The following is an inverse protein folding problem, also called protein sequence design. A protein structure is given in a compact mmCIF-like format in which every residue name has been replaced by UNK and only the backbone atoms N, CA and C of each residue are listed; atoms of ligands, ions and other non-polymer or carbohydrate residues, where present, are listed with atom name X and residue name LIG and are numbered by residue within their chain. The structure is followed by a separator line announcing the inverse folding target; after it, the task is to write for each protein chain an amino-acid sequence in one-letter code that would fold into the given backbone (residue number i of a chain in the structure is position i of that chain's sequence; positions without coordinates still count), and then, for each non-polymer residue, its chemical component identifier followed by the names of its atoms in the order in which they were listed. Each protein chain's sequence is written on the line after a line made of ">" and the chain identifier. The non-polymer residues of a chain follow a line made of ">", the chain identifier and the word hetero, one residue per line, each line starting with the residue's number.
data_IF_526509867489
#
_entry.id   IF_526509867489
#
_cell.length_a   1.000
_cell.length_b   1.000
_cell.length_c   1.000
_cell.angle_alpha   90.00
_cell.angle_beta   90.00
_cell.angle_gamma   90.00
#
_symmetry.space_group_name_H-M   'P 1'
#
loop_
_entity.id
_entity.type
_entity.pdbx_description
1 polymer ?
#
# COMPACT_ATOMS: atom_id res chain seq x y z
N UNK A 1 -25.77 -17.05 3.14
CA UNK A 1 -25.59 -16.03 3.47
C UNK A 1 -26.06 -14.86 2.67
N UNK A 2 -26.26 -15.31 0.93
CA UNK A 2 -27.18 -15.14 -0.16
C UNK A 2 -28.70 -15.28 0.29
N UNK A 3 -28.79 -16.13 0.88
CA UNK A 3 -30.59 -16.27 1.52
C UNK A 3 -31.06 -15.02 2.31
N UNK A 4 -29.87 -14.64 3.20
CA UNK A 4 -29.96 -13.07 4.19
C UNK A 4 -30.05 -12.12 3.92
N UNK A 5 -29.16 -11.87 2.56
CA UNK A 5 -29.04 -10.93 1.59
C UNK A 5 -29.84 -10.58 1.06
N UNK A 6 -31.07 -11.70 0.64
CA UNK A 6 -31.92 -11.21 -0.36
C UNK A 6 -33.05 -10.99 0.36
N UNK A 7 -33.55 -11.52 1.70
CA UNK A 7 -34.59 -11.26 2.68
C UNK A 7 -34.12 -10.01 3.16
N UNK A 8 -33.24 -9.42 3.25
CA UNK A 8 -32.43 -7.77 3.62
C UNK A 8 -33.39 -6.63 2.62
N UNK A 9 -33.05 -7.50 1.33
CA UNK A 9 -33.42 -6.14 0.19
C UNK A 9 -34.72 -6.74 0.27
N UNK A 10 -35.12 -7.31 0.03
CA UNK A 10 -37.28 -7.78 0.53
C UNK A 10 -37.35 -7.11 1.47
N UNK A 11 -36.73 -6.97 3.20
CA UNK A 11 -36.80 -5.94 3.85
C UNK A 11 -36.93 -4.55 3.47
N UNK A 12 -36.11 -4.68 3.13
CA UNK A 12 -35.77 -2.59 3.09
C UNK A 12 -36.72 -2.08 1.71
N UNK A 13 -37.05 -3.10 0.61
CA UNK A 13 -38.08 -2.31 -0.50
C UNK A 13 -39.44 -2.51 0.36
N UNK A 14 -40.03 -3.10 1.65
CA UNK A 14 -41.35 -3.45 2.13
C UNK A 14 -41.77 -2.22 3.12
N UNK A 15 -40.12 -1.23 3.46
CA UNK A 15 -40.30 0.17 4.21
C UNK A 15 -41.12 0.85 3.50
N UNK A 16 -41.92 1.24 3.95
CA UNK A 16 -42.56 2.37 3.08
C UNK A 16 -42.34 3.68 3.41
N UNK A 17 -41.01 3.87 4.60
CA UNK A 17 -40.86 5.48 4.43
C UNK A 17 -39.17 5.21 4.78
N UNK A 18 -38.20 6.04 4.47
CA UNK A 18 -36.94 6.00 4.15
C UNK A 18 -35.99 5.50 5.80
N UNK A 19 -35.32 5.15 5.91
CA UNK A 19 -34.62 4.68 7.17
C UNK A 19 -34.43 5.70 8.18
N UNK A 20 -34.35 5.59 9.29
CA UNK A 20 -33.89 6.55 10.60
C UNK A 20 -32.22 6.34 10.44
N UNK A 21 -32.14 7.89 10.25
CA UNK A 21 -30.60 7.92 10.36
C UNK A 21 -29.26 7.26 10.75
N UNK A 22 -29.56 6.94 12.09
CA UNK A 22 -28.74 6.17 12.52
C UNK A 22 -28.84 4.98 12.08
N UNK A 23 -29.80 4.19 11.87
CA UNK A 23 -30.08 2.91 11.02
C UNK A 23 -29.25 2.87 9.70
N UNK A 24 -29.50 4.00 8.86
CA UNK A 24 -28.77 3.98 7.66
C UNK A 24 -27.07 4.07 7.74
N UNK A 25 -26.32 4.31 9.09
CA UNK A 25 -25.31 4.60 9.40
C UNK A 25 -24.92 2.99 10.28
N UNK A 26 -25.85 2.48 10.51
CA UNK A 26 -25.31 1.34 11.20
C UNK A 26 -25.63 -0.02 10.16
N UNK A 27 -26.73 -0.51 9.56
CA UNK A 27 -26.64 -1.39 8.45
C UNK A 27 -25.49 -1.25 7.28
N UNK A 28 -25.46 0.01 7.20
CA UNK A 28 -23.86 0.22 6.34
C UNK A 28 -22.43 -0.33 7.47
N UNK A 29 -22.75 -0.05 8.38
CA UNK A 29 -21.39 -0.47 8.85
C UNK A 29 -21.18 -2.19 9.23
N UNK A 30 -23.02 -2.79 9.48
CA UNK A 30 -22.19 -3.96 9.60
C UNK A 30 -22.09 -4.88 7.61
N UNK A 31 -22.00 -4.02 7.03
CA UNK A 31 -21.36 -4.81 5.55
C UNK A 31 -20.14 -4.78 5.83
N UNK A 32 -19.10 -4.26 6.63
CA UNK A 32 -18.01 -3.96 6.35
C UNK A 32 -17.30 -5.31 6.43
N UNK A 33 -17.69 -6.42 6.24
CA UNK A 33 -16.93 -7.62 5.47
C UNK A 33 -17.55 -8.61 4.99
N UNK A 34 -18.63 -8.13 4.12
CA UNK A 34 -19.50 -8.94 3.17
C UNK A 34 -18.69 -9.06 1.95
N UNK A 35 -19.04 -10.79 1.29
CA UNK A 35 -18.02 -10.59 0.32
C UNK A 35 -18.89 -9.90 -1.30
N UNK A 36 -18.29 -9.72 -2.02
CA UNK A 36 -18.97 -9.16 -3.50
C UNK A 36 -19.40 -10.08 -4.24
N UNK A 37 -20.71 -9.77 -3.57
CA UNK A 37 -21.67 -10.93 -4.77
C UNK A 37 -23.24 -10.08 -4.87
N UNK A 38 -24.07 -10.54 -5.68
CA UNK A 38 -25.02 -10.72 -6.08
C UNK A 38 -26.26 -9.57 -5.09
N UNK A 39 -25.91 -10.52 -3.68
CA UNK A 39 -26.85 -10.04 -2.81
C UNK A 39 -26.38 -8.91 -2.04
N UNK A 40 -24.76 -8.50 -1.54
CA UNK A 40 -24.52 -7.41 -1.39
C UNK A 40 -24.75 -6.00 -2.11
N UNK A 41 -24.39 -6.55 -3.83
CA UNK A 41 -24.95 -5.34 -4.44
C UNK A 41 -26.36 -4.89 -3.95
N UNK A 42 -27.23 -5.30 -4.48
CA UNK A 42 -28.80 -5.58 -4.29
C UNK A 42 -29.04 -5.16 -3.25
N UNK A 43 -28.42 -4.92 -2.23
CA UNK A 43 -28.66 -4.52 -0.47
C UNK A 43 -28.03 -3.05 -0.97
N UNK A 44 -27.31 -2.77 -1.23
CA UNK A 44 -26.27 -1.23 -1.48
C UNK A 44 -27.03 -1.02 -2.52
N UNK A 45 -27.66 -0.95 -3.48
CA UNK A 45 -28.86 -0.51 -4.27
C UNK A 45 -29.81 0.17 -3.57
N UNK A 46 -30.30 -0.70 -2.45
CA UNK A 46 -31.76 -0.39 -1.91
C UNK A 46 -31.14 0.62 -0.56
N UNK A 47 -30.15 0.58 -0.17
CA UNK A 47 -29.82 1.60 0.94
C UNK A 47 -29.19 2.53 0.18
N UNK A 48 -28.76 2.57 -0.88
CA UNK A 48 -28.99 4.40 -1.98
C UNK A 48 -29.93 4.63 -1.87
N UNK A 49 -31.04 4.01 -2.04
CA UNK A 49 -32.69 4.36 -2.47
C UNK A 49 -32.77 5.77 -0.73
N UNK A 50 -32.94 4.41 -0.12
CA UNK A 50 -33.29 5.29 1.66
C UNK A 50 -32.29 5.99 2.02
N UNK A 51 -30.86 6.13 2.17
CA UNK A 51 -29.97 7.04 2.60
C UNK A 51 -30.65 8.55 1.26
N UNK A 52 -31.07 8.49 0.23
CA UNK A 52 -31.53 9.51 -0.45
C UNK A 52 -32.88 10.07 0.20
N UNK A 53 -33.60 9.69 0.81
CA UNK A 53 -35.03 9.29 1.34
C UNK A 53 -34.88 10.12 3.30
N UNK A 54 -33.73 9.69 3.52
CA UNK A 54 -33.65 10.03 4.79
C UNK A 54 -33.39 11.66 4.71
N UNK A 55 -33.31 12.45 5.48
CA UNK A 55 -33.58 13.93 5.70
C UNK A 55 -32.50 14.49 5.97
N UNK A 56 -31.44 13.44 7.13
CA UNK A 56 -30.49 14.34 7.78
C UNK A 56 -29.43 12.73 8.10
N UNK A 57 -28.07 12.97 8.10
CA UNK A 57 -27.44 11.93 8.78
C UNK A 57 -26.61 12.77 10.03
N UNK A 58 -26.17 12.59 11.16
CA UNK A 58 -25.14 13.10 11.88
C UNK A 58 -23.59 12.85 12.04
N UNK A 59 -23.06 13.02 12.18
CA UNK A 59 -21.88 12.92 12.17
C UNK A 59 -21.13 11.69 12.49
N UNK A 60 -21.83 10.89 13.30
CA UNK A 60 -21.75 9.48 13.90
C UNK A 60 -22.52 8.92 12.44
N UNK A 61 -23.24 9.08 12.26
CA UNK A 61 -23.87 7.74 11.29
C UNK A 61 -23.51 8.19 9.85
N UNK A 62 -22.59 9.46 9.32
CA UNK A 62 -22.35 9.54 8.15
C UNK A 62 -20.41 8.44 8.56
N UNK A 63 -19.83 8.96 9.46
CA UNK A 63 -18.60 8.12 10.25
C UNK A 63 -18.69 6.82 9.90
N UNK A 64 -20.23 6.07 10.44
CA UNK A 64 -20.08 4.37 10.13
C UNK A 64 -20.52 4.23 9.15
N UNK A 65 -21.59 4.74 8.44
CA UNK A 65 -21.49 4.50 7.18
C UNK A 65 -20.83 4.72 6.01
N UNK A 66 -19.74 5.34 5.89
CA UNK A 66 -18.52 5.21 5.19
C UNK A 66 -17.93 4.16 5.72
N UNK A 67 -17.05 4.19 6.64
CA UNK A 67 -16.52 3.09 7.33
C UNK A 67 -16.61 1.81 7.29
N UNK A 68 -18.57 1.46 6.84
CA UNK A 68 -19.09 0.51 6.59
C UNK A 68 -18.53 -0.24 5.01
N UNK A 69 -18.01 0.43 4.57
CA UNK A 69 -18.13 0.83 2.31
C UNK A 69 -16.69 0.19 2.89
N UNK A 70 -15.80 0.22 3.99
CA UNK A 70 -14.01 -0.20 3.89
C UNK A 70 -14.21 -1.95 2.50
N UNK A 71 -13.12 -1.72 1.74
CA UNK A 71 -12.75 -2.71 0.64
C UNK A 71 -14.41 -3.47 0.00
N UNK A 72 -15.13 -3.10 -0.12
CA UNK A 72 -16.40 -2.98 -0.90
C UNK A 72 -16.02 -2.63 -2.23
N UNK A 73 -16.55 -3.67 -3.17
CA UNK A 73 -16.17 -3.52 -4.81
C UNK A 73 -16.57 -2.41 -5.38
N UNK A 74 -16.14 -2.06 -6.41
CA UNK A 74 -16.90 -1.26 -7.10
C UNK A 74 -17.78 -1.59 -7.72
N UNK A 75 -18.98 -1.17 -7.45
CA UNK A 75 -20.55 -1.99 -8.47
C UNK A 75 -21.06 -0.54 -8.48
N UNK A 76 -22.18 -0.63 -9.18
CA UNK A 76 -23.44 0.70 -9.07
C UNK A 76 -24.03 0.56 -7.70
N UNK A 77 -24.38 0.01 -6.90
CA UNK A 77 -24.48 -0.14 -5.81
C UNK A 77 -24.07 0.73 -4.37
N UNK A 78 -22.26 0.63 -4.49
CA UNK A 78 -21.43 0.99 -3.97
C UNK A 78 -21.52 2.46 -4.61
N UNK A 79 -21.06 2.94 -5.56
CA UNK A 79 -21.52 3.96 -6.62
C UNK A 79 -22.86 5.10 -5.92
N UNK A 80 -23.87 4.56 -6.19
CA UNK A 80 -25.12 5.06 -5.75
C UNK A 80 -25.37 5.45 -4.14
N UNK A 81 -24.49 4.53 -3.34
CA UNK A 81 -24.78 4.88 -1.31
C UNK A 81 -23.34 5.87 -1.79
N UNK A 82 -22.62 6.25 -2.50
CA UNK A 82 -21.28 7.51 -2.41
C UNK A 82 -22.00 8.63 -2.56
N UNK A 83 -22.62 8.42 -3.76
CA UNK A 83 -23.50 9.89 -4.28
C UNK A 83 -24.46 10.29 -3.22
N UNK A 84 -25.05 9.36 -2.51
CA UNK A 84 -25.95 9.94 -1.68
C UNK A 84 -25.17 10.21 -0.23
N UNK A 85 -24.34 9.84 0.30
CA UNK A 85 -23.27 10.33 1.53
C UNK A 85 -22.98 11.37 0.78
N UNK A 86 -22.51 11.89 0.17
CA UNK A 86 -21.67 12.90 -0.44
C UNK A 86 -22.76 14.25 -0.52
N UNK A 87 -24.05 13.96 -0.84
CA UNK A 87 -25.18 14.87 -0.64
C UNK A 87 -25.29 15.21 1.17
N UNK A 88 -24.95 14.24 1.76
CA UNK A 88 -25.45 14.68 3.09
C UNK A 88 -24.04 14.98 3.97
N UNK A 89 -23.18 14.39 3.57
CA UNK A 89 -21.81 15.41 4.02
C UNK A 89 -21.93 17.14 3.81
N UNK A 90 -22.07 17.22 2.70
CA UNK A 90 -22.62 18.81 2.24
C UNK A 90 -23.99 19.13 2.66
N UNK A 91 -24.72 18.88 3.66
CA UNK A 91 -25.54 19.33 4.56
C UNK A 91 -24.93 19.26 5.60
N UNK A 92 -24.54 17.84 6.74
CA UNK A 92 -24.21 18.30 8.09
C UNK A 92 -23.54 19.58 8.18
N UNK A 93 -23.71 20.41 9.23
CA UNK A 93 -23.22 21.37 9.85
C UNK A 93 -22.02 21.33 10.20
N UNK A 94 -21.53 20.18 10.58
CA UNK A 94 -20.17 19.60 11.34
C UNK A 94 -19.69 18.12 11.19
N UNK A 95 -18.77 17.57 11.15
CA UNK A 95 -18.27 16.35 11.37
C UNK A 95 -17.03 16.71 12.50
N UNK A 96 -17.29 16.05 13.30
CA UNK A 96 -15.86 15.09 14.27
C UNK A 96 -14.99 14.51 13.58
N UNK A 97 -13.79 14.57 14.25
CA UNK A 97 -12.36 13.98 14.30
C UNK A 97 -12.68 12.63 13.77
N UNK A 98 -13.74 12.03 14.49
CA UNK A 98 -13.77 10.86 14.13
C UNK A 98 -14.26 10.10 13.79
N UNK A 99 -15.42 10.87 13.23
CA UNK A 99 -16.08 10.98 11.60
C UNK A 99 -15.57 11.27 10.80
N UNK A 100 -14.47 12.05 10.81
CA UNK A 100 -13.35 12.15 9.68
C UNK A 100 -12.70 11.23 9.60
N UNK A 101 -12.25 10.85 10.40
CA UNK A 101 -10.81 9.71 10.38
C UNK A 101 -11.77 8.62 9.53
N UNK A 102 -12.95 7.94 10.38
CA UNK A 102 -13.41 6.54 10.00
C UNK A 102 -14.08 6.99 8.50
N UNK A 103 -14.76 7.92 7.83
CA UNK A 103 -15.19 8.47 6.38
C UNK A 103 -14.15 8.30 5.64
N UNK A 104 -12.80 9.01 6.13
CA UNK A 104 -11.89 8.83 5.07
C UNK A 104 -11.39 7.27 5.09
N UNK A 105 -11.50 6.68 6.09
CA UNK A 105 -10.75 5.18 6.59
C UNK A 105 -11.39 4.20 5.47
N UNK A 106 -12.74 4.45 5.36
CA UNK A 106 -13.89 3.76 4.63
C UNK A 106 -13.41 3.40 3.60
N UNK A 107 -12.77 4.46 2.75
CA UNK A 107 -12.88 4.78 1.13
C UNK A 107 -11.38 4.04 0.78
N UNK A 108 -10.60 2.86 2.13
CA UNK A 108 -9.30 2.40 1.48
C UNK A 108 -9.80 1.37 0.35
N UNK A 109 -9.29 1.42 -0.35
CA UNK A 109 -8.91 0.61 -1.73
C UNK A 109 -10.20 0.72 -2.72
N UNK A 110 -10.68 1.90 -2.46
CA UNK A 110 -12.44 2.57 -3.21
C UNK A 110 -11.72 2.35 -4.37
N UNK A 111 -12.21 2.24 -6.11
CA UNK A 111 -11.86 2.93 -7.00
C UNK A 111 -12.11 4.65 -7.20
N UNK A 112 -10.98 4.98 -7.89
CA UNK A 112 -11.67 6.44 -8.37
C UNK A 112 -12.99 6.46 -9.48
N UNK A 113 -13.82 6.70 -8.12
CA UNK A 113 -15.43 7.03 -9.87
C UNK A 113 -15.84 8.25 -9.25
N UNK A 114 -17.11 8.52 -9.62
CA UNK A 114 -17.24 10.02 -9.09
C UNK A 114 -17.98 10.22 -8.37
N UNK A 115 -18.68 9.01 -7.14
CA UNK A 115 -18.97 9.03 -6.00
C UNK A 115 -17.94 8.96 -5.06
N UNK A 116 -16.71 8.82 -4.73
CA UNK A 116 -15.51 8.79 -4.26
C UNK A 116 -15.08 9.99 -4.14
N UNK A 117 -15.40 10.44 -5.40
CA UNK A 117 -14.79 12.31 -6.17
C UNK A 117 -15.75 13.13 -4.92
N UNK A 118 -16.92 12.83 -5.21
CA UNK A 118 -18.02 13.81 -4.80
C UNK A 118 -17.98 13.49 -2.21
N UNK A 119 -17.31 12.65 -2.43
CA UNK A 119 -17.00 12.27 -1.32
C UNK A 119 -16.13 13.09 -0.73
N UNK A 120 -14.65 12.88 -1.34
CA UNK A 120 -13.89 13.73 -1.06
C UNK A 120 -13.85 15.41 -1.07
N UNK A 121 -14.91 15.68 -2.21
CA UNK A 121 -14.89 17.09 -2.26
C UNK A 121 -15.48 17.54 -0.94
N UNK A 122 -16.87 16.98 -0.66
CA UNK A 122 -17.47 17.19 0.21
C UNK A 122 -16.74 17.46 1.68
N UNK A 123 -16.02 16.44 1.89
CA UNK A 123 -15.31 16.51 3.00
C UNK A 123 -14.04 16.86 3.56
N UNK A 124 -13.55 17.84 2.36
CA UNK A 124 -12.66 18.86 2.44
C UNK A 124 -12.95 19.87 3.20
N UNK A 125 -13.93 20.28 2.81
CA UNK A 125 -14.13 21.69 4.16
C UNK A 125 -14.35 21.14 5.37
N UNK A 126 -15.05 20.26 5.99
CA UNK A 126 -15.52 19.76 6.90
C UNK A 126 -13.67 19.46 7.90
N UNK A 127 -12.97 18.78 7.00
CA UNK A 127 -11.51 18.65 7.45
C UNK A 127 -10.80 20.00 7.45
N UNK A 128 -11.37 21.45 6.54
CA UNK A 128 -10.41 22.71 7.29
C UNK A 128 -11.08 23.04 8.39
N UNK A 129 -12.18 22.96 8.61
CA UNK A 129 -13.53 23.76 9.87
C UNK A 129 -12.55 22.55 11.50
N UNK A 130 -12.38 21.35 10.96
CA UNK A 130 -12.16 20.66 12.27
C UNK A 130 -11.22 21.27 13.28
N UNK A 131 -11.75 21.30 14.25
CA UNK A 131 -11.07 21.86 15.46
C UNK A 131 -9.47 21.65 15.16
N UNK A 132 -9.49 20.16 15.51
CA UNK A 132 -8.40 19.24 15.33
C UNK A 132 -8.64 17.80 15.19
N UNK A 133 -7.83 17.10 14.62
CA UNK A 133 -7.61 16.05 14.62
C UNK A 133 -6.13 15.12 15.35
N UNK A 134 -6.77 14.13 15.76
CA UNK A 134 -5.17 13.51 16.95
C UNK A 134 -4.66 12.47 15.70
N UNK A 135 -3.28 12.23 15.92
CA UNK A 135 -2.60 11.55 15.19
C UNK A 135 -3.15 10.10 14.36
N UNK A 136 -4.31 9.26 15.04
CA UNK A 136 -4.89 8.03 14.89
C UNK A 136 -5.65 8.62 13.27
N UNK A 137 -6.54 10.06 13.82
CA UNK A 137 -7.50 10.29 13.13
C UNK A 137 -6.47 10.53 11.31
N UNK A 138 -5.10 11.51 11.55
CA UNK A 138 -4.74 12.05 10.43
C UNK A 138 -4.25 10.23 9.89
N UNK A 139 -3.46 9.76 10.57
CA UNK A 139 -2.77 8.16 10.02
C UNK A 139 -4.29 7.59 8.90
N UNK A 140 -5.15 7.89 9.85
CA UNK A 140 -5.91 6.84 9.40
C UNK A 140 -6.83 7.41 7.78
N UNK A 141 -6.95 8.64 8.16
CA UNK A 141 -7.67 9.50 7.16
C UNK A 141 -6.79 9.62 5.52
N UNK A 142 -5.35 9.53 6.04
CA UNK A 142 -4.26 9.18 4.83
C UNK A 142 -4.37 8.06 4.34
N UNK A 143 -4.43 7.04 5.40
CA UNK A 143 -4.49 5.57 4.60
C UNK A 143 -5.72 4.89 3.85
N UNK A 144 -6.94 5.68 4.07
CA UNK A 144 -7.94 5.96 3.29
C UNK A 144 -7.77 6.57 2.23
N UNK A 145 -6.46 7.05 1.57
CA UNK A 145 -6.31 7.45 0.52
C UNK A 145 -5.29 6.44 -0.18
N UNK A 146 -5.40 5.47 0.20
CA UNK A 146 -4.29 4.73 -0.68
C UNK A 146 -4.52 4.02 -1.82
N UNK A 147 -3.81 3.79 -2.52
CA UNK A 147 -4.12 4.52 -4.45
C UNK A 147 -5.38 4.74 -5.11
N UNK A 148 -6.03 6.01 -4.40
CA UNK A 148 -6.65 6.67 -5.03
C UNK A 148 -5.58 7.74 -6.36
N UNK A 149 -6.00 7.97 -7.50
CA UNK A 149 -5.21 9.02 -8.58
C UNK A 149 -5.33 10.37 -7.86
N UNK A 150 -4.74 11.30 -8.43
CA UNK A 150 -4.47 12.73 -8.63
C UNK A 150 -5.93 13.03 -8.83
N UNK A 151 -6.90 13.70 -8.19
CA UNK A 151 -8.34 14.10 -8.75
C UNK A 151 -8.32 15.81 -7.81
N UNK A 152 -9.39 16.70 -7.91
CA UNK A 152 -9.79 17.69 -7.11
C UNK A 152 -9.78 17.03 -5.51
N UNK A 153 -10.99 16.04 -5.79
CA UNK A 153 -11.19 16.27 -4.69
C UNK A 153 -10.12 15.44 -3.04
N UNK A 154 -9.41 14.36 -4.26
CA UNK A 154 -8.02 13.99 -2.93
C UNK A 154 -6.92 15.21 -2.60
N UNK A 155 -6.69 16.29 -4.10
CA UNK A 155 -6.32 17.10 -3.47
C UNK A 155 -6.65 17.88 -2.63
N UNK A 156 -8.01 18.29 -2.55
CA UNK A 156 -8.73 18.98 -1.76
C UNK A 156 -8.53 18.99 -0.44
N UNK A 157 -8.65 17.54 0.32
CA UNK A 157 -8.42 16.72 1.25
C UNK A 157 -6.91 16.60 1.44
N UNK A 158 -5.98 16.22 0.89
CA UNK A 158 -4.55 16.49 1.33
C UNK A 158 -4.43 18.21 1.71
N UNK A 159 -4.59 19.27 0.88
CA UNK A 159 -4.24 20.38 1.58
C UNK A 159 -4.98 20.54 2.75
N UNK A 160 -6.35 20.59 2.65
CA UNK A 160 -6.99 20.24 3.76
C UNK A 160 -6.59 19.77 5.39
N UNK A 161 -5.65 18.06 4.81
CA UNK A 161 -5.21 17.47 5.47
C UNK A 161 -3.58 18.72 6.89
N UNK A 162 -2.88 18.94 5.68
CA UNK A 162 -1.60 19.82 6.33
C UNK A 162 -1.51 20.60 7.11
N UNK A 163 -2.42 21.03 7.61
CA UNK A 163 -2.32 22.33 8.61
C UNK A 163 -2.66 21.17 9.76
N UNK A 164 -3.96 20.17 9.68
CA UNK A 164 -3.77 19.45 10.69
C UNK A 164 -2.63 18.58 11.50
N UNK A 165 -1.80 18.18 10.66
CA UNK A 165 -0.61 17.74 10.64
C UNK A 165 0.28 18.11 11.34
N UNK A 166 0.60 19.74 11.13
CA UNK A 166 1.68 20.51 11.44
C UNK A 166 1.18 20.80 12.93
N UNK A 167 -0.02 21.05 13.03
CA UNK A 167 -0.41 21.37 14.38
C UNK A 167 -1.00 19.85 15.76
N UNK A 168 -0.72 19.15 14.74
CA UNK A 168 -1.19 17.69 16.23
C UNK A 168 0.14 17.43 17.24
N UNK A 169 -0.46 16.99 18.55
CA UNK A 169 0.22 17.13 19.44
C UNK A 169 1.56 16.16 19.01
N UNK A 170 1.42 15.07 18.46
CA UNK A 170 2.14 14.11 18.52
C UNK A 170 1.66 12.97 17.51
N UNK A 171 2.58 12.27 16.46
CA UNK A 171 2.34 11.54 15.54
C UNK A 171 2.93 9.75 16.41
N UNK A 172 2.25 8.77 16.40
CA UNK A 172 2.68 7.40 16.53
C UNK A 172 3.74 7.04 15.62
N UNK A 173 4.92 6.35 15.30
CA UNK A 173 5.46 5.75 14.40
C UNK A 173 4.92 4.91 13.66
N UNK A 174 3.11 4.18 13.85
CA UNK A 174 2.74 3.24 13.52
C UNK A 174 1.63 4.49 12.07
N UNK A 175 1.10 5.37 13.10
CA UNK A 175 0.26 6.75 12.19
C UNK A 175 0.97 7.25 10.88
N UNK A 176 2.74 7.34 11.61
CA UNK A 176 3.25 8.22 10.40
C UNK A 176 3.29 7.34 9.01
N UNK A 177 3.73 5.86 9.62
CA UNK A 177 3.55 4.37 8.63
C UNK A 177 2.73 4.93 7.67
N UNK A 178 1.03 4.68 8.56
CA UNK A 178 -0.17 4.53 7.63
C UNK A 178 -0.22 5.89 6.84
N UNK A 179 0.40 6.92 7.53
CA UNK A 179 -0.25 8.47 6.47
C UNK A 179 0.44 8.18 5.38
N UNK A 180 2.07 7.80 5.53
CA UNK A 180 2.72 7.52 4.60
C UNK A 180 2.37 6.57 3.28
N UNK A 181 2.05 5.34 3.80
CA UNK A 181 1.54 4.47 2.78
C UNK A 181 0.31 4.85 2.20
N UNK A 182 -0.47 5.74 2.34
CA UNK A 182 -2.08 6.27 2.18
C UNK A 182 -1.26 6.98 0.83
N UNK A 183 -0.22 7.59 1.28
CA UNK A 183 0.21 8.51 -0.73
C UNK A 183 0.92 7.61 -1.30
N UNK A 184 0.99 6.46 -1.52
CA UNK A 184 1.40 5.66 -2.34
C UNK A 184 1.27 5.93 -3.57
N UNK A 185 2.32 5.94 -4.28
CA UNK A 185 2.21 6.33 -6.16
C UNK A 185 1.35 7.49 -5.98
N UNK A 186 1.09 8.58 -5.28
CA UNK A 186 0.34 10.08 -5.70
C UNK A 186 1.48 10.53 -6.42
N UNK A 187 1.25 11.57 -7.34
CA UNK A 187 1.99 12.20 -7.61
C UNK A 187 2.55 13.68 -6.66
N UNK A 188 3.24 14.80 -7.64
CA UNK A 188 3.56 15.12 -6.93
C UNK A 188 2.79 16.71 -7.01
N UNK A 189 1.51 16.75 -6.20
CA UNK A 189 0.85 17.84 -5.93
C UNK A 189 1.11 19.06 -5.39
N UNK A 190 0.35 20.44 -4.86
CA UNK A 190 0.74 20.90 -3.77
C UNK A 190 0.09 20.16 -2.23
N UNK A 191 -0.77 19.40 -2.64
CA UNK A 191 -1.43 18.93 -1.45
C UNK A 191 -0.24 17.81 -0.98
N UNK A 192 -0.10 16.73 -1.82
CA UNK A 192 1.08 15.72 -1.53
C UNK A 192 2.31 16.54 -0.68
N UNK A 193 3.20 17.11 -1.70
CA UNK A 193 3.99 17.79 -0.94
C UNK A 193 3.96 18.95 0.32
N UNK A 194 2.40 19.31 0.73
CA UNK A 194 2.30 20.36 1.69
C UNK A 194 2.22 19.01 2.95
N UNK A 195 1.51 18.04 2.74
CA UNK A 195 1.08 16.69 4.00
C UNK A 195 2.94 15.90 3.77
N UNK A 196 3.83 16.10 2.93
CA UNK A 196 5.24 15.28 3.61
C UNK A 196 5.91 16.11 4.00
N UNK A 197 5.94 17.76 3.76
CA UNK A 197 6.48 18.58 4.88
C UNK A 197 5.82 18.39 5.51
N UNK A 198 4.87 18.71 6.14
CA UNK A 198 4.27 18.50 7.62
C UNK A 198 4.53 16.97 8.57
N UNK A 199 4.41 16.18 7.57
CA UNK A 199 4.72 14.91 8.69
C UNK A 199 6.37 14.92 8.63
N UNK A 200 7.28 15.27 8.03
CA UNK A 200 8.57 15.27 8.17
C UNK A 200 9.67 15.78 9.58
N UNK A 201 9.12 16.69 10.23
CA UNK A 201 9.10 17.41 11.84
C UNK A 201 8.77 16.36 12.51
N UNK A 202 7.84 15.27 12.69
CA UNK A 202 7.32 14.04 13.22
C UNK A 202 8.09 13.03 13.20
N UNK A 203 8.27 12.88 11.82
CA UNK A 203 9.52 11.63 11.94
C UNK A 203 10.86 11.93 12.37
N UNK A 204 11.47 12.68 12.04
CA UNK A 204 12.61 13.37 13.32
C UNK A 204 12.80 13.31 14.27
N UNK A 205 11.31 13.92 15.35
CA UNK A 205 11.05 13.56 16.68
C UNK A 205 10.41 12.66 17.08
N UNK A 206 10.26 11.19 16.36
CA UNK A 206 9.85 10.06 16.59
C UNK A 206 10.44 9.42 17.06
N UNK A 207 10.55 8.63 18.60
CA UNK A 207 10.98 7.39 18.58
C UNK A 207 11.51 6.50 18.04
N UNK A 208 12.74 5.59 17.89
CA UNK A 208 13.15 4.73 17.16
C UNK A 208 11.96 3.96 16.32
N UNK A 209 11.81 4.53 14.68
CA UNK A 209 11.22 3.87 14.41
C UNK A 209 11.43 2.51 13.79
N UNK A 210 10.80 1.59 14.10
CA UNK A 210 10.69 -0.11 13.76
C UNK A 210 10.77 -0.13 12.31
N UNK A 211 11.54 -1.45 11.93
CA UNK A 211 11.35 -2.08 10.40
C UNK A 211 10.54 -1.66 9.56
N UNK A 212 9.14 -1.95 10.25
CA UNK A 212 8.10 -2.18 9.18
C UNK A 212 7.71 -0.78 8.85
N UNK A 213 7.93 0.23 9.60
CA UNK A 213 7.40 1.70 9.66
C UNK A 213 8.15 2.45 8.97
N UNK A 214 9.41 2.21 9.27
CA UNK A 214 10.71 2.53 8.19
C UNK A 214 10.01 1.99 6.52
N UNK A 215 9.79 0.78 6.78
CA UNK A 215 9.46 -0.13 5.44
C UNK A 215 8.28 0.48 4.71
N UNK A 216 6.97 0.77 5.53
CA UNK A 216 5.86 1.17 5.46
C UNK A 216 6.11 3.27 4.26
N UNK A 217 7.32 3.76 5.05
CA UNK A 217 7.21 4.84 4.88
C UNK A 217 7.88 5.30 3.82
N UNK A 218 9.01 4.58 3.60
CA UNK A 218 9.81 4.20 2.53
C UNK A 218 9.08 3.62 0.83
N UNK A 219 7.91 2.91 1.39
CA UNK A 219 6.65 2.24 0.28
C UNK A 219 6.01 3.50 -0.08
N UNK A 220 5.47 4.49 0.69
CA UNK A 220 4.93 5.46 0.73
C UNK A 220 5.28 6.58 -0.54
N UNK A 221 6.63 6.18 -0.87
CA UNK A 221 7.36 7.55 -1.45
C UNK A 221 7.81 6.60 -2.81
N UNK A 222 6.97 5.72 -3.10
CA UNK A 222 7.05 4.40 -4.35
C UNK A 222 6.60 5.57 -5.34
N UNK A 223 7.58 5.50 -6.77
CA UNK A 223 7.04 5.89 -7.66
C UNK A 223 6.69 7.43 -7.64
N UNK A 224 7.08 8.46 -6.69
CA UNK A 224 6.61 9.64 -6.41
C UNK A 224 8.06 10.06 -7.24
N UNK A 225 7.76 11.51 -7.73
CA UNK A 225 9.09 11.87 -8.08
C UNK A 225 9.96 12.39 -7.28
N UNK A 226 11.36 13.03 -7.10
CA UNK A 226 12.25 13.74 -6.38
C UNK A 226 11.69 15.32 -6.55
N UNK A 227 11.21 15.62 -4.78
CA UNK A 227 10.81 17.31 -4.45
C UNK A 227 11.16 17.08 -2.80
N UNK A 228 11.17 19.01 -2.83
CA UNK A 228 11.20 19.50 -1.54
C UNK A 228 10.28 18.37 -0.22
N UNK A 229 9.52 17.97 -0.26
CA UNK A 229 8.79 17.13 0.65
C UNK A 229 8.83 15.56 0.48
N UNK A 230 9.16 15.03 -0.64
CA UNK A 230 9.87 13.45 -0.32
C UNK A 230 11.37 13.47 0.14
N UNK A 231 12.25 14.66 -0.45
CA UNK A 231 13.57 14.65 0.45
C UNK A 231 12.96 15.10 1.62
N UNK A 232 12.39 15.53 2.79
CA UNK A 232 12.66 16.28 3.89
C UNK A 232 11.97 14.91 4.38
N UNK A 233 10.78 14.14 4.06
CA UNK A 233 10.90 12.50 4.95
C UNK A 233 12.11 11.71 4.58
N UNK A 234 12.60 11.89 3.42
CA UNK A 234 13.78 10.81 3.04
C UNK A 234 14.62 11.74 4.35
N UNK A 235 15.42 12.70 4.40
CA UNK A 235 16.50 13.13 5.26
C UNK A 235 16.10 12.87 7.10
N UNK A 236 14.32 12.88 7.19
CA UNK A 236 13.76 13.09 8.10
C UNK A 236 13.70 11.43 8.59
N UNK A 237 13.98 10.71 8.09
CA UNK A 237 13.91 9.24 7.75
C UNK A 237 15.41 8.68 8.31
N UNK A 238 17.18 9.47 7.57
CA UNK A 238 17.69 8.92 7.75
C UNK A 238 18.53 8.71 9.49
N UNK A 239 18.04 9.25 10.52
CA UNK A 239 18.40 9.44 11.84
C UNK A 239 18.07 8.20 12.48
N UNK A 240 16.79 7.32 11.89
CA UNK A 240 16.16 5.88 12.59
C UNK A 240 16.73 4.79 11.43
N UNK A 241 17.44 5.20 10.43
CA UNK A 241 17.80 3.65 9.44
C UNK A 241 19.24 2.81 10.01
N UNK A 242 19.67 3.60 11.05
CA UNK A 242 21.26 2.67 11.65
C UNK A 242 20.29 1.90 13.03
N UNK A 243 19.09 2.21 13.22
CA UNK A 243 18.71 1.34 14.50
C UNK A 243 18.03 0.28 14.16
N UNK A 244 17.49 -0.06 13.04
CA UNK A 244 16.96 -1.39 12.27
C UNK A 244 17.76 -2.58 12.42
N UNK A 245 17.62 -3.76 12.91
CA UNK A 245 18.21 -4.94 13.50
C UNK A 245 17.34 -6.00 12.81
N UNK A 246 18.17 -6.52 12.25
CA UNK A 246 17.79 -7.82 11.62
C UNK A 246 17.58 -9.23 12.23
N UNK A 247 17.27 -9.17 14.03
CA UNK A 247 16.07 -9.51 14.86
C UNK A 247 14.87 -8.97 14.18
N UNK A 248 14.60 -7.56 14.43
CA UNK A 248 13.16 -7.08 13.90
C UNK A 248 13.09 -7.15 12.65
N UNK A 249 13.26 -7.22 11.47
CA UNK A 249 13.20 -7.52 10.11
C UNK A 249 13.11 -9.31 10.05
N UNK A 250 13.30 -10.02 10.61
CA UNK A 250 13.04 -11.66 10.77
C UNK A 250 11.78 -11.86 11.10
N UNK A 251 11.42 -11.07 12.73
CA UNK A 251 10.27 -11.33 13.05
C UNK A 251 9.35 -11.08 12.15
N UNK A 252 9.41 -10.16 11.27
CA UNK A 252 8.08 -10.27 10.30
C UNK A 252 8.33 -11.49 8.87
N UNK A 253 8.79 -11.92 9.22
CA UNK A 253 9.26 -13.22 7.91
C UNK A 253 9.61 -13.16 7.06
N UNK A 254 10.17 -11.54 6.76
CA UNK A 254 10.95 -11.10 5.67
C UNK A 254 12.31 -11.38 5.40
N UNK A 255 13.36 -11.97 4.61
CA UNK A 255 14.86 -12.15 4.49
C UNK A 255 15.51 -10.76 4.53
N UNK A 256 16.28 -10.45 5.30
CA UNK A 256 16.94 -9.04 5.29
C UNK A 256 17.46 -8.58 4.17
N UNK A 257 17.95 -9.44 3.05
CA UNK A 257 18.04 -9.07 1.99
C UNK A 257 16.71 -8.50 0.86
N UNK A 258 15.97 -9.68 1.45
CA UNK A 258 14.62 -8.72 0.38
C UNK A 258 14.15 -7.14 1.09
N UNK A 259 14.13 -7.54 2.29
CA UNK A 259 13.63 -5.72 3.07
C UNK A 259 14.56 -4.84 2.30
N UNK A 260 15.80 -5.24 2.71
CA UNK A 260 17.02 -3.81 1.72
C UNK A 260 16.77 -3.86 0.01
N UNK A 261 16.38 -5.04 -0.57
CA UNK A 261 15.68 -4.81 -1.86
C UNK A 261 14.63 -4.10 -2.21
N UNK A 262 13.26 -4.00 -1.56
CA UNK A 262 12.43 -3.66 -1.10
C UNK A 262 12.44 -2.22 -1.22
N UNK A 263 13.04 -1.86 0.16
CA UNK A 263 13.64 -0.46 0.44
C UNK A 263 13.81 0.47 -0.48
N UNK A 264 15.03 -0.35 -1.35
CA UNK A 264 16.22 0.74 -2.74
C UNK A 264 14.80 0.58 -3.78
N UNK A 265 13.59 -0.14 -3.87
CA UNK A 265 12.85 -0.59 -5.46
C UNK A 265 11.96 1.09 -4.53
N UNK A 266 11.44 0.86 -3.72
CA UNK A 266 10.47 1.98 -3.24
C UNK A 266 11.40 3.67 -3.48
N UNK A 267 12.33 3.86 -3.12
CA UNK A 267 13.01 5.13 -3.09
C UNK A 267 14.23 5.16 -4.43
N UNK A 268 13.99 4.07 -5.32
CA UNK A 268 14.79 4.10 -6.87
C UNK A 268 14.91 5.22 -7.44
N UNK A 269 13.93 6.18 -7.22
CA UNK A 269 13.89 7.91 -7.48
C UNK A 269 14.65 8.92 -7.62
N UNK A 270 15.04 8.10 -5.90
CA UNK A 270 15.92 9.61 -5.62
C UNK A 270 17.04 9.01 -4.89
N UNK A 271 17.74 7.85 -5.75
CA UNK A 271 19.10 7.64 -5.60
C UNK A 271 19.78 9.02 -5.68
N UNK A 272 19.93 10.00 -6.53
CA UNK A 272 20.39 11.32 -6.75
C UNK A 272 20.37 11.77 -5.14
N UNK A 273 19.78 11.81 -3.71
CA UNK A 273 19.64 12.42 -3.02
C UNK A 273 20.86 11.86 -1.76
N UNK A 274 21.43 12.80 -1.68
CA UNK A 274 22.48 12.32 -0.53
C UNK A 274 21.51 11.35 0.75
N UNK A 275 20.95 11.68 1.20
CA UNK A 275 20.21 11.02 2.58
C UNK A 275 19.33 9.79 2.02
N UNK A 276 19.23 9.83 0.90
CA UNK A 276 18.59 8.39 0.18
C UNK A 276 19.75 7.36 0.00
N UNK A 277 20.72 7.75 -0.31
CA UNK A 277 22.32 6.94 -0.56
C UNK A 277 22.41 6.39 0.89
N UNK A 278 22.67 6.85 2.02
CA UNK A 278 23.04 7.37 3.01
C UNK A 278 22.00 6.10 4.26
N UNK A 279 20.52 6.33 4.05
CA UNK A 279 19.46 5.75 4.32
C UNK A 279 19.54 4.30 3.99
N UNK A 280 19.84 4.16 2.77
CA UNK A 280 19.54 2.61 2.50
C UNK A 280 21.37 2.16 2.72
N UNK A 281 22.26 2.56 3.08
CA UNK A 281 23.32 2.33 3.28
C UNK A 281 23.59 1.46 5.00
N UNK A 282 22.86 2.27 5.63
CA UNK A 282 23.06 2.72 6.93
C UNK A 282 22.01 1.01 7.53
N UNK A 283 20.65 1.04 6.55
CA UNK A 283 20.15 -0.37 6.83
C UNK A 283 21.20 -1.29 6.24
N UNK A 284 21.05 -1.15 5.30
CA UNK A 284 22.39 -2.42 4.75
C UNK A 284 23.79 -2.92 5.98
N UNK A 285 24.04 -1.50 6.30
CA UNK A 285 25.03 -1.95 7.62
C UNK A 285 24.58 -2.37 8.60
N UNK A 286 23.31 -2.17 8.91
CA UNK A 286 23.04 -2.59 10.29
C UNK A 286 22.12 -3.89 10.05
N UNK A 287 21.89 -4.08 8.69
CA UNK A 287 21.34 -5.52 8.32
C UNK A 287 22.99 -6.78 8.14
N UNK A 288 24.30 -5.98 8.08
CA UNK A 288 25.12 -6.35 8.31
C UNK A 288 25.05 -7.07 6.07
N UNK A 289 24.48 -6.47 5.78
CA UNK A 289 24.87 -6.49 4.32
C UNK A 289 25.85 -5.80 3.51
N UNK A 290 26.55 -6.69 2.38
CA UNK A 290 27.69 -5.70 2.04
C UNK A 290 27.84 -4.68 0.82
N UNK A 291 26.21 -3.79 1.04
CA UNK A 291 26.15 -2.69 0.33
C UNK A 291 26.81 -1.68 0.48
N UNK A 292 27.60 -0.96 -0.68
CA UNK A 292 28.17 0.58 -0.38
C UNK A 292 27.56 1.59 -1.25
N UNK A 293 27.63 2.23 -0.71
CA UNK A 293 27.00 3.52 -1.92
C UNK A 293 27.37 3.72 -3.37
N UNK A 294 28.38 3.54 -3.49
CA UNK A 294 28.91 2.95 -4.69
C UNK A 294 28.33 2.33 -5.83
N UNK A 295 27.56 1.52 -4.97
CA UNK A 295 27.01 0.02 -5.61
C UNK A 295 25.39 0.45 -6.10
N UNK A 296 25.25 1.89 -5.48
CA UNK A 296 23.25 2.57 -5.96
C UNK A 296 23.91 3.26 -6.76
N UNK A 297 24.01 2.80 -8.30
CA UNK A 297 24.20 3.33 -9.40
C UNK A 297 22.77 4.29 -9.95
N UNK A 298 22.08 5.59 -9.62
CA UNK A 298 20.49 5.84 -9.57
C UNK A 298 20.04 5.46 -11.03
N UNK A 299 20.43 6.08 -12.20
CA UNK A 299 20.28 6.09 -13.33
C UNK A 299 19.90 4.82 -13.83
N UNK A 300 20.77 3.90 -13.03
CA UNK A 300 20.67 1.87 -13.52
C UNK A 300 19.82 1.60 -12.35
N UNK A 301 19.25 1.91 -11.29
CA UNK A 301 18.55 1.43 -10.45
C UNK A 301 16.99 1.90 -10.94
N UNK A 302 16.70 3.36 -11.23
CA UNK A 302 16.02 3.72 -11.32
C UNK A 302 15.20 3.39 -13.36
N UNK A 303 16.18 2.55 -14.22
CA UNK A 303 15.93 2.39 -15.47
C UNK A 303 15.69 0.75 -15.29
N UNK A 304 16.48 0.29 -14.61
CA UNK A 304 15.96 -1.15 -14.21
C UNK A 304 15.36 -1.96 -13.31
N UNK A 305 14.73 -1.13 -12.59
CA UNK A 305 13.89 -1.49 -11.49
C UNK A 305 12.27 -0.55 -11.90
N UNK A 306 12.39 0.32 -12.89
CA UNK A 306 11.10 0.68 -13.12
C UNK A 306 10.45 -0.17 -14.32
N UNK A 307 11.64 -1.16 -14.48
CA UNK A 307 10.99 -1.93 -15.40
C UNK A 307 9.98 -3.49 -15.46
N UNK A 308 10.05 -3.19 -13.63
CA UNK A 308 9.36 -4.59 -12.94
C UNK A 308 8.13 -3.89 -12.79
N UNK A 309 7.46 -2.40 -13.06
CA UNK A 309 6.08 -2.06 -12.56
C UNK A 309 4.85 -2.44 -12.95
N UNK A 310 4.70 -3.69 -14.10
CA UNK A 310 3.91 -4.08 -14.64
C UNK A 310 3.72 -3.35 -15.98
N UNK A 311 4.94 -2.64 -16.64
CA UNK A 311 4.52 -2.30 -18.08
C UNK A 311 5.05 -3.34 -19.24
N UNK A 312 4.14 -4.11 -19.79
CA UNK A 312 4.06 -4.69 -20.44
C UNK A 312 4.93 -4.71 -21.89
N UNK A 313 5.00 -3.11 -22.18
CA UNK A 313 5.85 -3.13 -23.33
C UNK A 313 7.45 -2.71 -23.30
N UNK A 314 7.79 -2.77 -21.51
CA UNK A 314 9.09 -3.18 -21.58
C UNK A 314 9.91 -4.74 -21.21
N UNK A 315 8.44 -5.66 -20.63
CA UNK A 315 9.02 -7.02 -20.82
C UNK A 315 9.08 -7.41 -22.34
N UNK A 316 9.99 -7.84 -22.69
CA UNK A 316 10.63 -7.96 -23.76
C UNK A 316 10.00 -9.48 -24.24
N UNK A 317 9.52 -10.12 -25.27
CA UNK A 317 9.64 -11.09 -25.87
C UNK A 317 10.76 -11.92 -25.90
N UNK A 318 11.30 -12.60 -25.62
CA UNK A 318 12.65 -13.14 -25.58
C UNK A 318 13.49 -13.15 -27.54
N UNK A 319 13.94 -12.70 -28.00
CA UNK A 319 14.13 -12.36 -29.29
C UNK A 319 14.63 -13.82 -29.98
N UNK A 320 14.69 -14.72 -28.96
CA UNK A 320 15.23 -16.07 -29.50
C UNK A 320 14.23 -17.36 -29.17
N UNK A 321 12.99 -16.93 -28.50
CA UNK A 321 11.94 -17.90 -28.26
C UNK A 321 10.62 -17.88 -27.97
N UNK A 322 10.66 -16.37 -28.85
CA UNK A 322 8.94 -15.65 -29.39
C UNK A 322 8.24 -15.37 -28.24
N UNK A 323 7.78 -16.12 -27.14
CA UNK A 323 7.17 -16.57 -26.60
C UNK A 323 7.08 -16.18 -24.93
N UNK A 324 8.09 -16.30 -24.66
CA UNK A 324 8.83 -16.25 -23.10
C UNK A 324 9.11 -14.69 -22.43
N UNK A 325 8.54 -14.42 -21.51
CA UNK A 325 8.60 -12.78 -20.96
C UNK A 325 9.81 -13.00 -20.01
N UNK A 326 10.87 -11.92 -20.44
CA UNK A 326 12.20 -11.78 -19.71
C UNK A 326 12.29 -10.61 -18.93
N UNK A 327 13.01 -10.82 -17.84
CA UNK A 327 13.64 -9.28 -17.33
C UNK A 327 14.69 -9.47 -16.67
N UNK A 328 15.76 -8.69 -17.40
CA UNK A 328 17.30 -7.99 -16.62
C UNK A 328 17.44 -6.85 -15.72
N UNK A 329 18.11 -7.70 -14.75
CA UNK A 329 18.66 -7.16 -13.62
C UNK A 329 20.21 -6.71 -13.79
N UNK A 330 20.79 -7.22 -14.45
CA UNK A 330 22.50 -7.66 -14.83
C UNK A 330 22.85 -6.19 -14.05
N UNK A 331 22.27 -4.92 -14.12
CA UNK A 331 22.84 -3.52 -13.39
C UNK A 331 22.55 -3.44 -12.00
N UNK A 332 21.95 -4.34 -11.42
CA UNK A 332 22.16 -4.04 -10.05
C UNK A 332 22.96 -5.22 -9.23
N UNK A 333 23.21 -4.28 -8.28
CA UNK A 333 24.09 -4.75 -7.36
C UNK A 333 24.44 -6.23 -7.33
N UNK A 334 25.13 -7.19 -7.48
CA UNK A 334 24.82 -9.10 -7.69
C UNK A 334 24.97 -9.42 -6.14
N UNK A 335 25.65 -8.64 -4.94
CA UNK A 335 25.67 -8.47 -3.45
C UNK A 335 23.53 -8.65 -2.89
N UNK A 336 23.09 -7.96 -3.68
CA UNK A 336 21.59 -8.35 -3.44
C UNK A 336 20.54 -9.22 -4.85
N UNK A 337 21.93 -10.02 -5.72
CA UNK A 337 20.90 -10.82 -6.83
C UNK A 337 19.64 -11.66 -6.59
N UNK A 338 20.20 -12.45 -5.36
CA UNK A 338 18.48 -13.21 -5.03
C UNK A 338 17.53 -12.27 -4.73
N UNK A 339 17.88 -11.47 -3.58
CA UNK A 339 16.65 -10.69 -3.23
C UNK A 339 15.49 -10.11 -4.46
N UNK A 340 16.80 -9.23 -5.28
CA UNK A 340 15.93 -8.37 -6.86
C UNK A 340 15.20 -9.69 -7.51
N UNK A 341 15.90 -11.20 -7.52
CA UNK A 341 15.22 -12.01 -8.42
C UNK A 341 14.03 -12.55 -8.05
N UNK A 342 13.60 -12.68 -6.61
CA UNK A 342 12.87 -13.01 -5.80
C UNK A 342 11.66 -12.05 -6.26
N UNK A 343 12.03 -10.67 -5.53
CA UNK A 343 11.03 -9.88 -6.02
C UNK A 343 10.74 -9.61 -7.53
N UNK A 344 11.54 -9.57 -8.47
CA UNK A 344 11.22 -9.81 -9.76
C UNK A 344 9.83 -11.23 -10.05
N UNK A 345 10.29 -12.53 -9.39
CA UNK A 345 9.48 -13.33 -9.68
C UNK A 345 8.21 -13.28 -8.97
N UNK A 346 8.13 -12.23 -7.75
CA UNK A 346 6.81 -12.15 -6.96
C UNK A 346 6.06 -11.35 -8.01
N UNK A 347 6.31 -9.90 -8.65
CA UNK A 347 5.71 -9.30 -9.39
C UNK A 347 5.49 -9.60 -10.60
N UNK A 348 5.99 -9.83 -11.24
CA UNK A 348 5.73 -10.62 -12.60
C UNK A 348 5.27 -12.24 -12.96
N UNK A 349 5.76 -13.03 -12.37
CA UNK A 349 5.19 -14.20 -12.76
C UNK A 349 3.51 -14.15 -12.03
N UNK A 350 3.04 -14.20 -11.58
CA UNK A 350 1.64 -13.80 -11.39
C UNK A 350 0.46 -13.42 -13.40
N UNK A 351 1.93 -12.40 -13.56
CA UNK A 351 0.98 -11.91 -14.97
C UNK A 351 1.70 -12.87 -16.16
N UNK A 352 2.10 -13.77 -16.40
CA UNK A 352 2.88 -14.77 -17.31
C UNK A 352 2.61 -16.44 -16.94
N UNK A 353 3.02 -17.56 -17.72
CA UNK A 353 3.05 -18.75 -17.93
C UNK A 353 4.30 -19.14 -17.22
N UNK A 354 5.44 -18.32 -18.02
CA UNK A 354 6.77 -18.43 -17.70
C UNK A 354 7.65 -17.00 -17.49
N UNK A 355 7.98 -17.10 -16.82
CA UNK A 355 8.93 -15.42 -16.71
C UNK A 355 10.96 -16.20 -16.72
N UNK A 356 11.68 -15.48 -16.80
CA UNK A 356 13.13 -15.30 -17.35
C UNK A 356 13.47 -14.39 -16.51
N UNK A 357 14.63 -14.13 -15.57
CA UNK A 357 15.53 -13.52 -14.63
C UNK A 357 16.15 -13.65 -15.04
N UNK A 358 17.55 -12.66 -15.11
CA UNK A 358 18.74 -12.69 -15.87
C UNK A 358 19.48 -11.93 -14.91
N UNK A 359 20.08 -12.03 -14.39
CA UNK A 359 20.81 -11.24 -12.93
C UNK A 359 22.59 -11.34 -12.76
N UNK A 360 22.88 -10.49 -12.39
CA UNK A 360 24.64 -10.72 -12.08
C UNK A 360 25.44 -10.00 -13.26
N UNK A 361 26.44 -9.51 -12.62
CA UNK A 361 26.85 -8.74 -13.57
C UNK A 361 28.10 -9.64 -14.74
N UNK A 362 27.91 -9.78 -15.90
CA UNK A 362 29.30 -9.96 -16.59
C UNK A 362 30.60 -9.70 -16.53
N UNK A 363 30.32 -8.78 -15.70
CA UNK A 363 32.44 -8.01 -15.44
C UNK A 363 32.76 -9.35 -14.46
N UNK A 364 32.20 -9.91 -13.56
CA UNK A 364 33.11 -10.64 -12.62
C UNK A 364 32.20 -12.06 -12.42
N UNK A 365 31.49 -12.76 -13.80
CA UNK A 365 31.06 -13.88 -13.87
C UNK A 365 31.11 -15.04 -13.39
N UNK A 366 33.21 -15.54 -13.97
CA UNK A 366 33.47 -16.87 -13.10
C UNK A 366 33.82 -16.97 -11.67
N UNK A 367 33.56 -15.66 -10.92
CA UNK A 367 34.37 -15.79 -9.55
C UNK A 367 32.62 -15.24 -9.05
N UNK A 368 31.68 -15.43 -9.36
CA UNK A 368 29.98 -15.21 -8.82
C UNK A 368 29.49 -16.31 -8.99
N UNK A 369 29.80 -17.30 -9.87
CA UNK A 369 28.62 -18.29 -10.42
C UNK A 369 28.17 -18.84 -9.65
N UNK A 370 28.92 -19.77 -8.05
CA UNK A 370 28.15 -20.19 -7.21
C UNK A 370 27.35 -19.12 -6.24
N UNK A 371 27.83 -18.17 -6.63
CA UNK A 371 27.19 -17.14 -5.21
C UNK A 371 25.69 -16.86 -5.99
N UNK A 372 25.68 -16.75 -7.91
CA UNK A 372 24.28 -16.19 -8.50
C UNK A 372 23.76 -17.84 -8.47
N UNK A 373 24.55 -18.74 -8.47
CA UNK A 373 23.42 -20.55 -8.45
C UNK A 373 22.55 -20.72 -6.73
N UNK A 374 23.79 -20.01 -5.67
CA UNK A 374 22.92 -20.28 -4.54
C UNK A 374 21.85 -18.99 -4.26
N UNK A 375 22.07 -17.59 -4.85
CA UNK A 375 21.04 -16.96 -4.88
C UNK A 375 19.64 -17.56 -5.86
N UNK A 376 19.77 -18.11 -6.83
CA UNK A 376 18.87 -18.59 -7.58
C UNK A 376 18.41 -19.72 -6.81
N UNK A 377 19.04 -20.82 -6.07
CA UNK A 377 18.59 -21.96 -4.93
C UNK A 377 18.06 -21.65 -4.13
N UNK A 378 17.81 -20.16 -3.57
CA UNK A 378 17.88 -19.37 -2.60
C UNK A 378 16.16 -18.44 -2.54
N UNK A 379 16.44 -18.11 -3.73
CA UNK A 379 14.88 -17.28 -4.53
C UNK A 379 14.16 -18.45 -4.50
N UNK A 380 14.35 -19.40 -5.56
CA UNK A 380 13.67 -20.11 -5.94
C UNK A 380 13.12 -21.27 -4.99
N UNK A 381 13.88 -21.88 -3.66
CA UNK A 381 13.16 -21.66 -1.95
C UNK A 381 11.82 -22.25 -1.55
N UNK A 382 11.64 -20.70 -1.68
CA UNK A 382 10.36 -20.19 -1.57
C UNK A 382 8.86 -20.35 -2.62
N UNK A 383 9.89 -20.49 -4.25
CA UNK A 383 8.19 -21.43 -5.02
C UNK A 383 8.85 -22.72 -4.90
N UNK A 384 9.19 -23.52 -3.98
CA UNK A 384 9.30 -25.17 -4.00
C UNK A 384 8.00 -25.55 -3.42
N UNK A 385 6.95 -26.25 -4.89
CA UNK A 385 5.60 -26.26 -4.45
C UNK A 385 5.65 -27.12 -6.19
N UNK A 386 4.36 -27.95 -5.80
CA UNK A 386 3.75 -29.10 -7.16
C UNK A 386 3.24 -28.09 -7.82
N UNK A 387 3.27 -26.80 -8.44
CA UNK A 387 2.60 -26.21 -9.22
C UNK A 387 3.91 -25.54 -10.74
N UNK A 388 5.03 -25.81 -9.98
CA UNK A 388 6.18 -24.53 -10.57
C UNK A 388 7.19 -25.47 -11.61
N UNK A 389 7.61 -25.58 -12.60
CA UNK A 389 9.72 -26.16 -13.32
C UNK A 389 9.90 -24.75 -13.22
N UNK A 390 11.26 -25.44 -12.78
CA UNK A 390 12.12 -24.46 -12.57
C UNK A 390 13.72 -24.30 -13.44
N UNK A 391 14.05 -24.25 -13.56
CA UNK A 391 15.41 -23.88 -14.71
C UNK A 391 16.40 -22.87 -14.27
N UNK A 392 17.89 -23.24 -13.52
CA UNK A 392 18.62 -22.12 -13.49
C UNK A 392 19.92 -22.65 -14.68
N UNK A 393 20.07 -22.12 -15.82
CA UNK A 393 21.19 -21.84 -16.41
C UNK A 393 22.26 -20.84 -17.13
N UNK A 394 22.73 -20.86 -18.00
CA UNK A 394 23.57 -20.02 -18.30
C UNK A 394 23.30 -19.51 -19.79
N UNK A 395 22.89 -19.19 -20.51
CA UNK A 395 23.09 -18.80 -21.96
C UNK A 395 23.71 -17.53 -22.21
N UNK A 396 25.14 -17.50 -23.52
CA UNK A 396 25.97 -16.85 -23.39
C UNK A 396 26.66 -15.73 -22.23
N UNK A 397 27.12 -16.46 -21.24
CA UNK A 397 27.72 -15.85 -20.42
C UNK A 397 26.42 -14.99 -19.37
N UNK A 398 25.80 -15.43 -19.30
CA UNK A 398 24.61 -14.48 -18.81
C UNK A 398 24.14 -15.43 -17.66
N UNK A 399 23.79 -15.50 -16.75
CA UNK A 399 22.98 -16.59 -15.28
C UNK A 399 21.69 -16.03 -15.78
N UNK A 400 20.75 -17.32 -15.80
CA UNK A 400 19.34 -16.93 -15.65
C UNK A 400 18.80 -17.76 -14.73
N UNK A 401 17.49 -17.54 -13.87
CA UNK A 401 16.34 -18.64 -13.45
C UNK A 401 15.31 -18.51 -14.38
N UNK A 402 14.80 -19.32 -14.98
CA UNK A 402 13.33 -19.22 -15.23
C UNK A 402 12.38 -20.12 -15.12
N UNK A 403 10.78 -20.05 -14.57
CA UNK A 403 10.24 -20.03 -13.61
C UNK A 403 9.20 -20.49 -14.60
N UNK A 404 8.29 -21.80 -14.75
CA UNK A 404 7.01 -21.87 -15.50
C UNK A 404 6.34 -22.68 -14.42
N UNK A 405 5.07 -22.22 -14.97
CA UNK A 405 3.91 -22.62 -14.31
C UNK A 405 3.92 -23.89 -14.80
N UNK A 406 3.06 -25.11 -14.44
CA UNK A 406 2.82 -26.20 -14.99
C UNK A 406 1.60 -26.44 -15.10
N UNK A 407 1.18 -27.41 -16.28
CA UNK A 407 -0.28 -27.11 -16.88
C UNK A 407 -1.40 -27.81 -15.44
N UNK A 408 -2.24 -27.03 -15.24
CA UNK A 408 -3.59 -27.07 -14.06
C UNK A 408 -3.77 -26.15 -13.23
N UNK A 409 -2.23 -25.78 -13.32
CA UNK A 409 -2.28 -24.58 -11.47
C UNK A 409 -1.96 -23.33 -12.35
N UNK A 410 -2.76 -22.81 -13.52
CA UNK A 410 -2.58 -21.26 -14.33
C UNK A 410 -3.40 -20.13 -13.39
N UNK A 411 -4.30 -20.56 -12.42
CA UNK A 411 -4.83 -19.93 -11.07
C UNK A 411 -4.41 -19.91 -10.04
N UNK A 412 -3.08 -20.74 -9.76
CA UNK A 412 -2.78 -20.88 -8.08
C UNK A 412 -2.17 -19.38 -7.98
N UNK A 413 -2.54 -18.21 -7.42
CA UNK A 413 -1.85 -17.14 -6.67
C UNK A 413 -1.10 -17.20 -6.02
N UNK A 414 0.42 -16.94 -6.36
CA UNK A 414 1.67 -16.71 -5.35
C UNK A 414 0.24 -16.37 -3.64
N UNK A 415 1.03 -17.06 -2.32
CA UNK A 415 0.43 -16.67 -1.47
C UNK A 415 0.28 -14.79 -1.26
N UNK A 416 -0.72 -13.82 -1.76
CA UNK A 416 -0.53 -12.77 -1.28
C UNK A 416 0.18 -12.81 0.05
N UNK A 417 0.92 -11.74 0.42
CA UNK A 417 1.20 -10.94 1.53
C UNK A 417 2.54 -12.14 2.07
N UNK A 418 3.41 -12.08 0.93
CA UNK A 418 5.00 -13.45 1.67
C UNK A 418 5.74 -11.80 1.23
N UNK A 419 5.78 -11.19 0.58
CA UNK A 419 7.08 -10.79 0.23
C UNK A 419 7.27 -8.94 0.23
N UNK A 420 5.81 -8.07 -0.15
CA UNK A 420 6.16 -6.70 -0.06
C UNK A 420 5.63 -6.66 1.17
N UNK A 421 6.69 -5.68 2.14
CA UNK A 421 6.86 -5.35 3.88
C UNK A 421 5.78 -4.71 4.06
N UNK A 422 5.23 -3.81 2.91
CA UNK A 422 3.51 -3.10 3.33
C UNK A 422 2.47 -3.71 3.15
N UNK A 423 2.43 -5.10 2.12
CA UNK A 423 1.59 -5.71 2.13
C UNK A 423 1.20 -6.68 3.08
N UNK A 424 2.61 -7.11 4.15
CA UNK A 424 2.49 -8.38 5.45
C UNK A 424 2.08 -7.04 6.33
N UNK A 425 1.94 -5.87 6.10
CA UNK A 425 2.52 -4.94 7.64
C UNK A 425 0.61 -4.00 7.57
N UNK A 426 0.03 -4.54 6.85
CA UNK A 426 -1.54 -4.02 7.47
C UNK A 426 -2.71 -4.97 7.82
N UNK A 427 -2.97 -5.06 8.63
CA UNK A 427 -4.72 -5.19 9.68
C UNK A 427 -4.40 -4.13 10.46
N UNK A 428 -5.48 -2.88 10.48
CA UNK A 428 -4.96 -2.05 11.59
C UNK A 428 -5.59 -3.24 12.85
N UNK A 429 -5.26 -3.24 14.07
CA UNK A 429 -5.35 -3.52 15.12
C UNK A 429 -6.62 -2.98 15.68
N UNK A 430 -7.94 -3.59 15.09
CA UNK A 430 -9.26 -3.42 15.91
C UNK A 430 -8.99 -3.10 16.85
N UNK A 431 -10.11 -2.21 17.82
CA UNK A 431 -10.13 -1.95 19.35
C UNK A 431 -10.07 -3.52 19.99
N UNK A 432 -10.23 -4.93 19.79
CA UNK A 432 -10.36 -5.91 20.39
C UNK A 432 -8.85 -6.08 20.32
N UNK A 433 -8.19 -6.10 19.39
CA UNK A 433 -6.56 -6.62 19.99
C UNK A 433 -5.69 -5.65 20.38
N UNK A 434 -6.13 -4.64 21.22
CA UNK A 434 -5.69 -3.72 21.96
C UNK A 434 -6.16 -4.30 23.74
N UNK A 435 -7.45 -4.72 24.06
CA UNK A 435 -7.97 -5.42 25.03
C UNK A 435 -6.87 -6.70 25.44
N UNK A 436 -6.56 -7.78 24.28
CA UNK A 436 -5.81 -8.87 24.28
C UNK A 436 -4.77 -8.64 25.19
N UNK A 437 -3.62 -7.47 24.75
CA UNK A 437 -2.43 -7.12 25.36
C UNK A 437 -2.65 -6.86 26.92
N UNK A 438 -3.46 -5.75 27.09
CA UNK A 438 -3.92 -5.57 28.32
C UNK A 438 -4.14 -6.87 29.77
N UNK A 439 -4.23 -7.36 28.99
CA UNK A 439 -5.04 -8.73 29.95
C UNK A 439 -3.67 -10.00 29.85
N UNK A 440 -2.66 -9.52 28.94
CA UNK A 440 -1.66 -10.32 29.14
C UNK A 440 -0.49 -9.50 30.14
N UNK A 441 -0.60 -8.25 30.35
CA UNK A 441 0.61 -7.50 31.11
C UNK A 441 -0.19 -7.56 32.97
N UNK A 442 -1.27 -7.62 32.95
CA UNK A 442 -1.79 -7.87 34.57
C UNK A 442 -1.83 -9.47 35.03
N UNK A 443 -1.07 -10.45 33.96
CA UNK A 443 -1.43 -11.75 34.80
C UNK A 443 0.06 -12.15 35.24
#
# INVERSE_FOLDING_TARGET
>A
MEPLLHAMVDWLNDLPEGLKPQAAGTLLYNLQAMPSTSGTEAVLQAMAWHISKTPFLDAQAIGNALYGLQNMPSTDGTEAVLQAMAWHISKTPFLDAQAIGNALYGLQNMPSTDGTEAVLQAMAPHISEAPSLSGQEIGNALYGLQNMPSTDGTEAVLQAMAPHISEAPSLSGQEIGNALYGLQNMPSTAGTEAVLQAIAPYISEAPPLSAQEIGNALYGLQNMPPTAGTHAVLDALVVHAARISANDVTKTGIPPATYLAECIFSVRNHLTHPSTKSLITQISGSLNLPLRPQDLTPGTYSRTLWRLLNNPRHIHPDPRHGHLFAVDLHYLSHKLGHAFCTMALHQLLPSCDTLRVVYGSSRHLAANKGKMRASAELALSQFKGEGYTMTYAFQENQPYVQVTKKAGNAHHPLPPGQWNVAAKAFVPRSRAAVAEEHHNEET
#
